data_IF_579989186532
#
_entry.id   IF_579989186532
#
_cell.length_a   1.000
_cell.length_b   1.000
_cell.length_c   1.000
_cell.angle_alpha   90.00
_cell.angle_beta   90.00
_cell.angle_gamma   90.00
#
_symmetry.space_group_name_H-M   'P 1'
#
loop_
_entity.id
_entity.type
_entity.pdbx_description
1 polymer ?
#
# COMPACT_ATOMS: atom_id res chain seq x y z
N UNK A 1 -8.34 -3.33 -9.92
CA UNK A 1 -9.23 -1.97 -8.45
C UNK A 1 -8.04 -1.64 -8.00
N UNK A 2 -8.17 -0.13 -7.97
CA UNK A 2 -7.26 0.45 -6.95
C UNK A 2 -7.67 1.40 -5.79
N UNK A 3 -7.01 0.80 -4.46
CA UNK A 3 -7.71 1.37 -3.28
C UNK A 3 -6.91 1.92 -2.62
N UNK A 4 -7.44 3.10 -1.44
CA UNK A 4 -6.56 3.86 -0.64
C UNK A 4 -7.31 3.29 0.84
N UNK A 5 -6.91 2.54 1.58
CA UNK A 5 -7.29 1.96 2.70
C UNK A 5 -7.44 2.72 3.68
N UNK A 6 -6.41 3.72 4.08
CA UNK A 6 -6.46 4.88 5.05
C UNK A 6 -6.47 6.05 4.70
N UNK A 7 -7.56 6.59 3.95
CA UNK A 7 -7.72 7.87 3.31
C UNK A 7 -7.71 9.01 4.42
N UNK A 8 -7.36 10.18 4.34
CA UNK A 8 -7.01 11.39 5.43
C UNK A 8 -6.22 10.90 6.67
N UNK A 9 -5.81 9.41 6.91
CA UNK A 9 -4.55 9.27 7.78
C UNK A 9 -3.12 9.14 6.89
N UNK A 10 -3.45 7.93 6.05
CA UNK A 10 -2.13 8.21 4.90
C UNK A 10 -1.77 9.35 3.79
N UNK A 11 -1.60 10.57 4.14
CA UNK A 11 -1.16 11.42 3.59
C UNK A 11 -1.20 11.22 2.02
N UNK A 12 -1.87 11.77 1.61
CA UNK A 12 -2.13 12.17 -0.16
C UNK A 12 -2.08 10.93 -1.02
N UNK A 13 -2.58 9.90 -0.05
CA UNK A 13 -2.69 8.17 -0.90
C UNK A 13 -3.79 7.83 -1.82
N UNK A 14 -4.94 8.98 -1.41
CA UNK A 14 -6.26 8.70 -1.68
C UNK A 14 -6.33 9.40 -2.80
N UNK A 15 -5.74 10.66 -2.89
CA UNK A 15 -5.38 11.45 -4.83
C UNK A 15 -4.64 10.64 -5.65
N UNK A 16 -3.05 10.03 -4.79
CA UNK A 16 -2.69 8.99 -5.94
C UNK A 16 -3.35 7.90 -6.08
N UNK A 17 -4.08 6.76 -5.44
CA UNK A 17 -5.27 5.64 -5.79
C UNK A 17 -6.20 6.32 -6.71
N UNK A 18 -7.15 7.59 -6.48
CA UNK A 18 -7.71 8.01 -7.88
C UNK A 18 -7.28 7.94 -9.19
N UNK A 19 -6.00 9.40 -9.30
CA UNK A 19 -5.02 9.70 -10.25
C UNK A 19 -4.27 8.37 -10.83
N UNK A 20 -3.88 7.15 -10.32
CA UNK A 20 -3.62 5.80 -10.69
C UNK A 20 -4.47 4.97 -11.38
N UNK A 21 -5.58 5.08 -10.72
CA UNK A 21 -7.13 4.53 -11.38
C UNK A 21 -7.32 4.97 -12.40
N UNK A 22 -7.87 6.21 -12.58
CA UNK A 22 -8.13 6.50 -14.17
C UNK A 22 -7.12 7.23 -15.09
N UNK A 23 -5.80 6.77 -14.87
CA UNK A 23 -4.39 6.36 -16.18
C UNK A 23 -5.01 4.98 -16.55
N UNK A 24 -5.29 4.27 -15.27
CA UNK A 24 -5.22 2.45 -15.72
C UNK A 24 -6.85 2.13 -16.49
N UNK A 25 -7.91 3.34 -16.21
CA UNK A 25 -9.31 2.64 -16.55
C UNK A 25 -9.73 1.97 -15.58
N UNK A 26 -9.41 1.66 -14.10
CA UNK A 26 -9.71 0.94 -13.17
C UNK A 26 -10.93 1.72 -12.05
N UNK A 27 -11.77 1.07 -12.18
CA UNK A 27 -12.52 1.20 -10.62
C UNK A 27 -11.75 1.77 -9.43
N UNK A 28 -12.07 2.53 -8.26
CA UNK A 28 -11.43 2.81 -7.39
C UNK A 28 -12.10 2.85 -5.92
N UNK A 29 -12.04 2.57 -5.03
CA UNK A 29 -12.19 2.82 -3.34
C UNK A 29 -11.19 3.81 -2.65
N UNK A 30 -11.83 4.95 -1.91
CA UNK A 30 -11.32 5.11 -0.65
C UNK A 30 -12.10 4.54 0.56
N UNK A 31 -11.14 4.40 1.74
CA UNK A 31 -11.77 4.13 3.00
C UNK A 31 -11.83 6.13 4.06
N UNK A 32 -12.85 7.01 3.84
CA UNK A 32 -11.96 8.05 4.72
C UNK A 32 -12.44 7.86 6.03
N UNK A 33 -11.50 8.42 6.99
CA UNK A 33 -11.78 8.53 8.34
C UNK A 33 -11.90 7.68 8.75
N UNK A 34 -11.63 6.76 8.42
CA UNK A 34 -11.69 4.86 9.46
C UNK A 34 -10.75 4.94 10.84
N UNK A 35 -9.18 5.94 10.73
CA UNK A 35 -8.48 6.17 11.50
C UNK A 35 -8.75 7.50 11.95
N UNK A 36 -8.49 7.93 13.03
CA UNK A 36 -8.56 9.33 13.33
C UNK A 36 -7.98 9.27 15.43
N UNK A 37 -6.82 9.39 15.36
CA UNK A 37 -6.22 9.57 16.32
C UNK A 37 -6.68 10.67 17.36
N UNK A 38 -7.53 11.75 16.94
CA UNK A 38 -8.23 13.02 17.76
C UNK A 38 -9.66 12.57 17.94
N UNK A 39 -9.92 11.79 17.51
CA UNK A 39 -11.07 11.03 17.70
C UNK A 39 -11.42 9.90 17.78
N UNK A 40 -10.52 8.86 18.77
CA UNK A 40 -9.42 7.59 19.35
C UNK A 40 -10.52 6.41 18.53
N UNK A 41 -10.47 6.24 17.42
CA UNK A 41 -10.99 5.18 16.55
C UNK A 41 -10.27 4.58 15.27
N UNK A 42 -10.26 3.73 15.52
CA UNK A 42 -9.52 3.12 14.50
C UNK A 42 -9.86 1.80 14.07
N UNK A 43 -10.44 1.34 12.53
CA UNK A 43 -11.33 0.53 12.04
C UNK A 43 -9.97 0.36 10.96
N UNK A 44 -9.36 -0.74 10.50
CA UNK A 44 -8.68 -1.38 9.39
C UNK A 44 -9.46 -2.14 8.63
N UNK A 45 -10.15 -0.95 7.46
CA UNK A 45 -10.94 -1.23 6.83
C UNK A 45 -10.11 -2.53 5.52
N UNK A 46 -9.30 -2.77 5.72
CA UNK A 46 -8.43 -4.21 4.99
C UNK A 46 -8.35 -5.43 5.31
N UNK A 47 -8.52 -5.39 6.87
CA UNK A 47 -8.33 -6.06 7.35
C UNK A 47 -9.74 -6.33 8.97
N UNK A 48 -10.64 -7.13 9.33
CA UNK A 48 -12.03 -7.17 10.09
C UNK A 48 -10.95 -7.13 11.60
N UNK A 49 -10.31 -5.82 12.20
CA UNK A 49 -9.70 -5.66 13.22
C UNK A 49 -9.86 -4.14 13.32
N UNK A 50 -10.23 -3.71 14.99
CA UNK A 50 -9.98 -2.39 15.15
C UNK A 50 -8.89 -2.70 16.44
N UNK A 51 -8.36 -0.80 16.51
CA UNK A 51 -7.36 -0.96 17.67
C UNK A 51 -8.18 -0.15 18.71
N UNK A 52 -8.89 -0.63 20.39
CA UNK A 52 -9.62 -0.23 21.11
C UNK A 52 -8.37 1.34 21.62
N UNK A 53 -9.47 2.19 22.23
CA UNK A 53 -8.42 3.71 22.40
C UNK A 53 -8.78 2.85 24.27
N UNK A 54 -7.59 2.55 25.04
CA UNK A 54 -7.19 3.12 26.30
C UNK A 54 -6.15 3.45 26.96
N UNK A 55 -7.13 4.08 27.77
CA UNK A 55 -5.15 4.73 28.57
C UNK A 55 -4.52 5.18 27.86
N UNK A 56 -4.92 6.35 27.34
CA UNK A 56 -4.46 7.58 26.62
C UNK A 56 -3.70 6.92 25.33
N UNK A 57 -3.64 5.48 24.78
CA UNK A 57 -2.83 5.05 23.45
C UNK A 57 -3.87 3.79 22.73
N UNK A 58 -3.86 3.97 21.54
CA UNK A 58 -4.81 2.89 20.75
C UNK A 58 -3.53 1.54 21.19
N UNK A 59 -4.58 0.36 21.78
CA UNK A 59 -4.06 -0.83 21.81
C UNK A 59 -3.66 -1.67 20.53
N UNK A 60 -3.54 -3.23 20.88
CA UNK A 60 -3.30 -4.41 19.72
C UNK A 60 -4.12 -4.26 18.96
N UNK A 61 -4.64 -4.63 17.88
CA UNK A 61 -5.20 -5.15 17.02
C UNK A 61 -6.78 -5.94 17.32
N UNK A 62 -7.77 -5.67 17.98
CA UNK A 62 -8.85 -6.90 18.04
C UNK A 62 -9.39 -6.85 16.63
N UNK A 63 -10.16 -8.50 16.88
CA UNK A 63 -11.71 -9.23 16.48
C UNK A 63 -12.86 -8.19 17.12
N UNK A 64 -13.75 -7.68 16.05
CA UNK A 64 -14.88 -6.97 17.42
C UNK A 64 -15.98 -7.44 15.73
N UNK A 65 -17.28 -7.48 16.09
CA UNK A 65 -18.78 -7.90 15.17
C UNK A 65 -18.68 -6.14 14.44
N UNK A 66 -17.99 -4.75 14.56
CA UNK A 66 -17.78 -3.71 14.55
C UNK A 66 -17.04 -3.85 13.08
N UNK A 67 -15.71 -4.06 13.24
CA UNK A 67 -14.85 -4.48 12.69
C UNK A 67 -15.14 -5.25 11.28
N UNK A 68 -15.93 -6.52 11.79
CA UNK A 68 -16.34 -7.37 10.38
C UNK A 68 -17.17 -6.92 9.55
N UNK A 69 -18.14 -5.52 10.38
CA UNK A 69 -18.95 -4.95 9.34
C UNK A 69 -18.48 -4.20 8.63
N UNK A 70 -17.51 -3.15 8.99
CA UNK A 70 -16.14 -2.38 8.75
C UNK A 70 -15.41 -3.00 6.97
N UNK A 71 -15.26 -4.11 7.82
CA UNK A 71 -14.18 -5.09 6.50
C UNK A 71 -15.45 -5.23 5.79
N UNK A 72 -16.26 -6.10 5.67
CA UNK A 72 -17.35 -6.47 4.88
C UNK A 72 -17.91 -5.48 3.88
N UNK A 73 -18.22 -4.11 4.45
CA UNK A 73 -19.03 -3.04 3.95
C UNK A 73 -17.71 -2.61 2.80
N UNK A 74 -16.46 -2.73 3.01
CA UNK A 74 -15.61 -2.22 2.74
C UNK A 74 -15.08 -2.89 0.92
N UNK A 75 -15.12 -4.63 1.40
CA UNK A 75 -15.12 -5.44 0.25
C UNK A 75 -16.11 -5.47 -0.70
N UNK A 76 -17.57 -4.92 0.07
CA UNK A 76 -18.85 -4.78 -1.12
C UNK A 76 -18.06 -3.26 -2.45
N UNK A 77 -17.45 -2.63 -1.51
CA UNK A 77 -17.51 -1.30 -2.39
C UNK A 77 -16.49 -1.83 -3.39
N UNK A 78 -15.38 -2.43 -2.78
CA UNK A 78 -14.72 -2.95 -3.80
C UNK A 78 -15.11 -3.88 -5.20
N UNK A 79 -15.71 -4.91 -4.41
CA UNK A 79 -16.25 -5.54 -5.73
C UNK A 79 -17.41 -5.26 -6.55
N UNK A 80 -18.34 -4.01 -5.80
CA UNK A 80 -19.09 -3.21 -6.90
C UNK A 80 -18.35 -2.43 -7.92
N UNK A 81 -17.33 -1.57 -7.14
CA UNK A 81 -16.85 -0.57 -8.41
C UNK A 81 -15.66 -1.47 -9.18
N UNK A 82 -15.39 -2.50 -9.05
CA UNK A 82 -14.89 -3.41 -9.70
C UNK A 82 -15.96 -4.31 -10.66
N UNK A 83 -16.99 -4.41 -10.57
CA UNK A 83 -18.05 -4.74 -11.27
C UNK A 83 -18.03 -5.89 -11.26
N UNK A 84 -17.65 -6.50 -9.84
CA UNK A 84 -17.55 -8.36 -10.27
C UNK A 84 -18.05 -8.75 -8.82
N UNK A 85 -18.28 -9.82 -8.84
CA UNK A 85 -18.68 -10.93 -7.71
C UNK A 85 -17.67 -11.92 -7.27
N UNK A 86 -16.99 -12.03 -6.53
CA UNK A 86 -15.39 -12.91 -5.62
C UNK A 86 -14.55 -11.82 -5.99
N UNK A 87 -14.08 -13.08 -6.29
CA UNK A 87 -11.91 -12.65 -6.04
C UNK A 87 -11.81 -11.52 -7.24
N UNK A 88 -11.47 -10.24 -6.92
CA UNK A 88 -10.97 -9.36 -7.64
C UNK A 88 -9.79 -9.91 -8.50
N UNK A 89 -9.26 -10.09 -10.26
CA UNK A 89 -8.42 -10.63 -10.52
C UNK A 89 -7.03 -9.58 -9.77
N UNK A 90 -6.88 -8.38 -9.92
CA UNK A 90 -6.11 -7.50 -9.21
C UNK A 90 -6.69 -6.62 -8.53
N UNK A 91 -6.19 -6.77 -7.52
CA UNK A 91 -6.15 -5.28 -6.36
C UNK A 91 -4.78 -5.02 -5.61
N UNK A 92 -4.94 -3.08 -6.14
CA UNK A 92 -3.50 -1.93 -6.07
C UNK A 92 -4.40 -1.93 -4.69
N UNK A 93 -3.86 -1.94 -3.75
CA UNK A 93 -3.55 -0.62 -2.26
C UNK A 93 -2.38 0.20 -2.33
N UNK A 94 -2.74 1.38 -2.27
CA UNK A 94 -2.11 2.33 -1.95
C UNK A 94 -1.88 2.98 -0.18
N UNK A 95 -0.56 2.92 0.16
CA UNK A 95 -0.65 3.36 1.14
C UNK A 95 0.73 4.45 1.67
N UNK A 96 0.81 5.07 2.79
CA UNK A 96 1.73 5.73 3.10
C UNK A 96 2.39 5.28 4.05
N UNK A 97 3.56 5.28 4.42
CA UNK A 97 4.62 5.72 5.83
C UNK A 97 5.84 6.97 5.49
N UNK A 98 5.78 6.81 7.08
CA UNK A 98 7.00 7.53 7.72
C UNK A 98 8.18 7.08 8.25
N UNK A 99 8.09 5.93 8.11
CA UNK A 99 9.10 4.93 9.19
C UNK A 99 10.63 5.30 8.95
N UNK A 100 10.76 5.52 10.07
CA UNK A 100 12.40 6.06 10.53
C UNK A 100 12.90 4.55 11.31
N UNK A 101 14.53 4.44 11.01
CA UNK A 101 14.89 3.36 11.85
C UNK A 101 15.82 4.44 12.69
N UNK A 102 16.63 2.85 13.18
CA UNK A 102 18.27 3.68 14.10
C UNK A 102 19.27 2.97 12.82
N UNK A 103 20.28 4.02 12.79
CA UNK A 103 21.47 3.69 11.76
C UNK A 103 22.87 4.48 12.01
N UNK A 104 23.89 4.05 12.79
CA UNK A 104 24.43 4.62 12.99
C UNK A 104 24.53 5.54 14.04
N UNK A 105 23.54 5.27 15.40
CA UNK A 105 23.60 6.01 16.22
C UNK A 105 22.25 7.49 15.88
N UNK A 106 22.31 7.62 14.82
CA UNK A 106 20.95 8.65 14.55
C UNK A 106 19.31 8.02 14.30
N UNK A 107 18.74 8.61 13.65
CA UNK A 107 17.55 8.32 13.05
C UNK A 107 17.48 8.71 11.63
N UNK A 108 17.45 7.45 10.81
CA UNK A 108 17.02 8.00 9.55
C UNK A 108 15.62 7.56 9.24
N UNK A 109 15.29 8.22 8.24
CA UNK A 109 14.28 8.36 7.67
C UNK A 109 14.26 7.52 6.14
N UNK A 110 13.51 6.32 6.33
CA UNK A 110 13.67 4.97 5.00
C UNK A 110 12.56 5.95 3.91
N UNK A 111 13.46 6.48 2.83
CA UNK A 111 12.75 6.48 1.50
C UNK A 111 12.94 5.66 0.32
N UNK A 112 12.25 4.45 0.79
CA UNK A 112 11.79 3.44 -0.38
C UNK A 112 10.74 2.88 -0.06
N UNK A 113 10.70 2.45 -1.52
CA UNK A 113 8.93 2.26 -1.95
C UNK A 113 8.63 0.46 -0.54
N UNK A 114 7.68 0.10 -0.16
CA UNK A 114 7.43 -1.22 0.24
C UNK A 114 6.55 -1.83 -1.02
N UNK A 115 6.72 -2.88 -1.06
CA UNK A 115 5.71 -3.87 -2.01
C UNK A 115 5.63 -5.00 -1.83
N UNK A 116 4.30 -5.20 -0.63
CA UNK A 116 3.51 -6.58 -0.29
C UNK A 116 2.90 -7.14 -1.67
N UNK A 117 2.93 -8.50 -1.89
CA UNK A 117 2.80 -8.91 -3.30
C UNK A 117 1.65 -10.64 -2.67
N UNK A 118 0.42 -10.47 -3.37
CA UNK A 118 0.05 -12.16 -3.54
C UNK A 118 -0.16 -12.28 -4.82
N UNK A 119 0.18 -13.57 -4.85
CA UNK A 119 -0.50 -14.15 -6.28
C UNK A 119 1.06 -13.82 -7.20
N UNK A 120 1.61 -13.73 -7.30
CA UNK A 120 2.88 -13.30 -8.04
C UNK A 120 3.90 -14.32 -7.64
N UNK A 121 4.50 -15.12 -8.91
CA UNK A 121 5.68 -15.80 -8.61
C UNK A 121 6.94 -14.94 -8.78
N UNK A 122 8.13 -15.74 -8.20
CA UNK A 122 9.08 -14.73 -7.97
C UNK A 122 9.77 -14.38 -9.57
N UNK A 123 9.72 -15.15 -10.30
CA UNK A 123 10.20 -14.51 -12.10
C UNK A 123 9.21 -13.23 -12.63
N UNK A 124 8.00 -13.33 -11.93
CA UNK A 124 6.84 -12.18 -12.25
C UNK A 124 7.40 -10.94 -11.14
N UNK A 125 7.97 -11.44 -10.29
CA UNK A 125 8.72 -9.86 -9.19
C UNK A 125 9.71 -9.60 -9.45
N UNK A 126 10.64 -10.48 -10.22
CA UNK A 126 12.10 -9.98 -10.64
C UNK A 126 11.91 -9.23 -11.70
N UNK A 127 10.40 -9.18 -12.65
CA UNK A 127 10.12 -8.84 -14.17
C UNK A 127 9.79 -7.35 -13.55
N UNK A 128 8.71 -7.24 -12.64
CA UNK A 128 8.39 -6.26 -12.29
C UNK A 128 9.21 -5.20 -11.77
N UNK A 129 10.10 -5.18 -10.92
CA UNK A 129 11.07 -4.77 -10.24
C UNK A 129 12.39 -4.35 -11.30
N UNK A 130 12.66 -5.00 -12.35
CA UNK A 130 13.72 -4.42 -13.67
C UNK A 130 12.73 -3.35 -14.30
N UNK A 131 11.48 -3.40 -14.04
CA UNK A 131 10.74 -2.73 -14.97
C UNK A 131 10.89 -1.06 -13.89
N UNK A 132 9.98 -1.72 -12.96
CA UNK A 132 10.71 -0.14 -12.28
C UNK A 132 11.98 0.63 -12.24
N UNK A 133 12.78 -0.12 -12.00
CA UNK A 133 13.93 0.26 -12.45
C UNK A 133 14.11 0.77 -13.38
N UNK A 134 13.66 0.49 -14.56
CA UNK A 134 13.80 1.50 -15.97
C UNK A 134 12.75 2.50 -16.11
N UNK A 135 11.38 2.04 -15.42
CA UNK A 135 10.39 3.60 -15.21
C UNK A 135 11.42 4.72 -14.16
N UNK A 136 11.91 4.19 -13.69
CA UNK A 136 12.69 5.22 -12.87
C UNK A 136 13.48 6.34 -13.15
N UNK A 137 14.19 5.76 -14.13
CA UNK A 137 15.37 6.46 -14.91
C UNK A 137 14.47 7.93 -15.21
N UNK A 138 14.01 7.51 -16.11
CA UNK A 138 13.19 8.57 -16.59
C UNK A 138 12.85 9.81 -15.80
N UNK A 139 12.76 9.93 -14.68
CA UNK A 139 12.85 10.71 -12.84
C UNK A 139 14.15 11.35 -12.78
N UNK A 140 14.35 12.48 -12.57
CA UNK A 140 15.44 13.10 -12.07
C UNK A 140 15.92 12.45 -10.76
N UNK A 141 17.42 12.00 -10.87
CA UNK A 141 18.22 11.72 -10.07
C UNK A 141 17.36 12.19 -8.54
N UNK A 142 17.89 13.08 -8.11
CA UNK A 142 16.94 13.72 -6.53
C UNK A 142 15.74 13.31 -6.36
N UNK A 143 14.66 12.60 -7.21
CA UNK A 143 13.21 12.06 -6.78
C UNK A 143 13.45 10.65 -6.76
N UNK A 144 14.08 10.01 -7.23
CA UNK A 144 14.52 8.68 -7.80
C UNK A 144 14.47 8.04 -6.02
N UNK A 145 13.64 7.08 -5.89
CA UNK A 145 13.27 6.35 -4.62
C UNK A 145 13.31 4.43 -5.03
N UNK A 146 14.21 3.83 -4.19
CA UNK A 146 13.91 2.58 -4.74
C UNK A 146 12.72 1.65 -4.25
N UNK A 147 12.79 0.52 -4.78
CA UNK A 147 11.44 -0.14 -4.64
C UNK A 147 12.08 -1.73 -4.40
N UNK A 148 11.39 -2.09 -2.84
CA UNK A 148 11.56 -3.36 -2.37
C UNK A 148 10.11 -3.94 -2.27
N UNK A 149 10.30 -5.30 -2.85
CA UNK A 149 9.37 -6.25 -2.71
C UNK A 149 9.81 -7.51 -1.72
N UNK A 150 8.17 -7.58 -1.01
CA UNK A 150 8.62 -8.27 0.13
C UNK A 150 9.01 -9.68 0.01
N UNK A 151 8.97 -10.44 -0.92
CA UNK A 151 9.28 -11.69 -1.32
C UNK A 151 10.96 -11.96 -2.04
N UNK A 152 11.64 -10.63 -2.41
CA UNK A 152 12.76 -10.81 -3.33
C UNK A 152 13.56 -10.59 -2.49
N UNK A 153 13.49 -8.85 -1.45
CA UNK A 153 14.11 -8.45 -0.29
C UNK A 153 13.64 -8.70 0.67
N UNK A 154 14.08 -9.58 1.78
CA UNK A 154 13.88 -9.81 3.10
C UNK A 154 14.69 -8.23 4.13
N UNK A 155 15.46 -7.78 2.94
CA UNK A 155 16.05 -6.82 3.85
C UNK A 155 16.70 -6.50 2.12
N UNK A 156 17.23 -4.93 2.42
CA UNK A 156 17.66 -4.28 1.35
C UNK A 156 18.61 -2.72 1.79
N UNK A 157 19.48 -2.69 0.99
CA UNK A 157 20.34 -1.82 1.16
C UNK A 157 19.81 -0.16 0.88
N UNK A 158 20.30 0.83 1.93
CA UNK A 158 19.48 2.21 1.98
C UNK A 158 20.84 2.99 2.44
N UNK A 159 21.37 4.15 1.65
CA UNK A 159 22.52 4.87 2.00
C UNK A 159 23.56 4.08 3.08
N UNK A 160 23.68 2.97 2.43
CA UNK A 160 24.97 2.21 3.25
C UNK A 160 24.48 1.29 4.65
N UNK A 161 23.32 0.75 4.62
CA UNK A 161 22.35 0.45 6.10
C UNK A 161 21.87 -0.39 5.16
N UNK A 162 21.79 -2.00 6.35
CA UNK A 162 20.90 -3.01 5.15
C UNK A 162 20.19 -3.08 5.93
N UNK A 163 18.73 -2.80 5.51
CA UNK A 163 17.47 -2.14 6.60
C UNK A 163 16.60 -3.32 6.18
N UNK A 164 15.39 -4.43 6.67
CA UNK A 164 14.79 -5.09 7.12
C UNK A 164 13.29 -4.68 6.24
N UNK A 165 12.85 -5.54 5.45
CA UNK A 165 12.04 -5.03 4.81
C UNK A 165 10.85 -4.95 6.03
N UNK A 166 9.64 -4.59 6.28
CA UNK A 166 8.50 -3.95 7.53
C UNK A 166 7.35 -4.61 6.88
N UNK A 167 6.91 -3.78 5.96
CA UNK A 167 5.67 -3.73 5.25
C UNK A 167 4.53 -4.81 4.40
N UNK A 168 4.79 -6.42 5.34
CA UNK A 168 4.72 -7.13 5.16
C UNK A 168 3.38 -7.36 4.26
N UNK A 169 2.36 -6.77 4.95
CA UNK A 169 1.19 -6.82 4.83
C UNK A 169 0.06 -8.23 5.28
N UNK A 170 0.84 -9.43 6.17
CA UNK A 170 1.00 -10.40 6.85
C UNK A 170 -0.56 -10.81 6.98
N UNK A 171 -1.46 -9.96 7.93
CA UNK A 171 -2.75 -10.14 7.77
C UNK A 171 -3.61 -9.61 7.12
N UNK A 172 -3.28 -8.98 6.05
CA UNK A 172 -4.58 -8.32 5.17
C UNK A 172 -4.46 -9.91 4.07
N UNK A 173 -2.87 -10.61 4.04
CA UNK A 173 -3.24 -11.87 3.21
C UNK A 173 -3.88 -12.70 3.77
N UNK A 174 -3.53 -12.84 5.13
CA UNK A 174 -3.65 -13.89 5.86
C UNK A 174 -5.66 -14.23 6.20
N UNK A 175 -6.21 -12.96 6.25
CA UNK A 175 -7.83 -13.10 6.58
C UNK A 175 -8.15 -11.61 6.45
N UNK A 176 -7.51 -10.71 5.27
CA UNK A 176 -8.18 -9.48 5.08
C UNK A 176 -8.05 -9.75 3.77
N UNK A 177 -8.43 -7.94 2.94
CA UNK A 177 -8.72 -7.85 1.73
C UNK A 177 -7.52 -8.51 0.60
N UNK A 178 -6.21 -8.68 1.10
CA UNK A 178 -5.01 -9.46 -0.16
C UNK A 178 -5.43 -11.24 -0.19
N UNK A 179 -6.54 -11.66 0.69
CA UNK A 179 -5.97 -13.17 0.60
C UNK A 179 -6.58 -13.74 -1.09
N UNK A 180 -6.25 -15.00 -1.70
CA UNK A 180 -6.46 -15.04 -2.69
C UNK A 180 -7.49 -15.68 -2.78
N UNK A 181 -8.79 -15.91 -1.94
CA UNK A 181 -10.63 -15.77 -1.85
C UNK A 181 -10.95 -14.60 -2.11
N UNK A 182 -10.22 -13.07 -1.90
CA UNK A 182 -10.85 -11.74 -2.13
C UNK A 182 -10.12 -11.05 -3.07
N UNK A 183 -8.49 -11.81 -3.61
CA UNK A 183 -7.92 -10.96 -4.95
C UNK A 183 -6.95 -12.05 -5.38
N UNK A 184 -7.02 -12.34 -6.38
CA UNK A 184 -6.00 -13.72 -7.02
C UNK A 184 -5.05 -13.03 -7.10
N UNK A 185 -4.28 -11.68 -7.67
CA UNK A 185 -3.46 -10.94 -7.36
C UNK A 185 -3.77 -9.76 -6.63
N UNK A 186 -2.52 -9.74 -5.92
CA UNK A 186 -2.26 -7.81 -5.26
C UNK A 186 -1.11 -7.45 -5.32
N UNK A 187 -1.24 -6.11 -5.11
CA UNK A 187 -0.30 -5.40 -4.94
C UNK A 187 0.10 -4.29 -4.04
N UNK A 188 0.53 -4.46 -2.46
CA UNK A 188 0.06 -3.67 -1.57
C UNK A 188 1.28 -2.45 -1.62
N UNK A 189 1.07 -1.15 -2.35
CA UNK A 189 2.34 -0.24 -1.96
C UNK A 189 2.46 0.54 -0.82
N UNK A 190 3.55 0.76 -0.01
CA UNK A 190 3.74 1.43 0.87
C UNK A 190 5.02 2.76 0.78
N UNK A 191 4.03 3.77 0.48
CA UNK A 191 4.89 4.85 -0.29
C UNK A 191 5.47 5.54 1.04
N UNK A 192 6.94 6.41 0.37
CA UNK A 192 7.30 6.99 1.82
C UNK A 192 7.32 8.55 1.19
N UNK A 193 7.19 9.48 2.18
CA UNK A 193 7.03 10.80 2.00
C UNK A 193 7.42 11.74 0.91
N UNK A 194 8.89 10.83 0.86
CA UNK A 194 9.76 12.03 -0.37
C UNK A 194 8.82 11.07 -1.69
N UNK A 195 7.51 10.66 -1.98
CA UNK A 195 7.07 10.07 -3.15
C UNK A 195 5.27 10.61 -3.16
N UNK A 196 5.07 11.28 -1.59
CA UNK A 196 3.78 11.73 -1.45
C UNK A 196 3.94 13.36 -1.17
N UNK A 197 4.84 13.91 -0.75
CA UNK A 197 4.70 15.35 -0.03
C UNK A 197 4.54 16.60 -1.67
N UNK A 198 5.03 16.30 -1.96
CA UNK A 198 5.58 16.86 -3.35
C UNK A 198 4.70 16.72 -4.59
N UNK A 199 3.49 17.84 -5.13
CA UNK A 199 2.68 17.93 -5.96
C UNK A 199 3.35 17.06 -7.08
N UNK A 200 4.88 17.77 -7.99
CA UNK A 200 4.99 17.32 -8.84
C UNK A 200 5.87 15.93 -8.72
N UNK A 201 6.23 15.58 -7.43
CA UNK A 201 6.90 14.06 -7.66
C UNK A 201 5.67 13.27 -7.30
N UNK A 202 4.50 13.46 -6.87
CA UNK A 202 3.40 12.68 -6.66
C UNK A 202 2.91 12.48 -7.72
N UNK A 203 2.75 13.22 -9.26
CA UNK A 203 2.13 13.77 -10.23
C UNK A 203 2.88 12.69 -11.26
N UNK A 204 4.27 12.46 -10.84
CA UNK A 204 5.81 11.85 -11.75
C UNK A 204 5.32 10.11 -11.32
N UNK A 205 4.98 9.91 -9.91
CA UNK A 205 5.44 8.48 -9.07
C UNK A 205 4.06 8.41 -9.55
N UNK A 206 2.45 8.45 -9.69
CA UNK A 206 1.22 8.29 -10.46
C UNK A 206 1.71 7.97 -11.78
N UNK A 207 1.77 8.45 -12.82
CA UNK A 207 2.26 8.15 -13.75
C UNK A 207 2.98 6.70 -13.82
N UNK A 208 4.26 6.84 -13.39
CA UNK A 208 5.08 5.62 -12.88
C UNK A 208 4.76 4.33 -12.41
N UNK A 209 4.20 4.37 -11.37
CA UNK A 209 3.01 3.16 -10.52
C UNK A 209 1.84 2.55 -11.61
N UNK A 210 1.61 3.49 -12.45
CA UNK A 210 0.37 3.08 -13.38
C UNK A 210 0.61 2.41 -14.66
N UNK A 211 2.17 2.72 -15.03
CA UNK A 211 2.86 1.56 -16.13
C UNK A 211 3.06 0.50 -15.27
N UNK A 212 3.84 0.44 -14.14
CA UNK A 212 4.09 -0.85 -13.55
C UNK A 212 3.15 -1.50 -13.20
N UNK A 213 2.03 -0.69 -12.85
CA UNK A 213 0.41 -1.51 -12.78
C UNK A 213 -0.04 -2.27 -13.66
N UNK A 214 -0.13 -1.57 -14.98
CA UNK A 214 -0.48 -2.23 -16.33
C UNK A 214 0.80 -3.18 -16.84
N UNK A 215 1.48 -3.35 -16.78
CA UNK A 215 2.47 -4.54 -17.09
C UNK A 215 2.10 -5.58 -15.84
N UNK A 216 2.08 -5.29 -14.34
CA UNK A 216 1.50 -6.45 -13.57
C UNK A 216 -0.01 -7.36 -13.78
N UNK A 217 -0.43 -6.27 -14.39
CA UNK A 217 -2.05 -6.72 -14.66
C UNK A 217 -1.81 -7.66 -16.58
N UNK A 218 -1.20 -7.95 -17.05
CA UNK A 218 -0.92 -8.68 -18.13
C UNK A 218 -1.12 -7.80 -19.02
#
# INVERSE_FOLDING_TARGET
MVAAPHGGYDQNTEYMARNIAGRLGYGWVRALAYRSVPLRYWYDVNRPTERPYRRGRFGDPVWTAEAQRVYDEYQQRLEGAARRSGPLDLLVEIHGHSRTVPAGGRSLRVQVIELATTGFTRTELRALKRHYEELQRSLPASQRVPLAIDRLDPHFEYRGWWIPFHFRASEAKRKGSLRPTKARRALHFELPPRVRDSAAVRSAYERLLARLIRRAAG
#
